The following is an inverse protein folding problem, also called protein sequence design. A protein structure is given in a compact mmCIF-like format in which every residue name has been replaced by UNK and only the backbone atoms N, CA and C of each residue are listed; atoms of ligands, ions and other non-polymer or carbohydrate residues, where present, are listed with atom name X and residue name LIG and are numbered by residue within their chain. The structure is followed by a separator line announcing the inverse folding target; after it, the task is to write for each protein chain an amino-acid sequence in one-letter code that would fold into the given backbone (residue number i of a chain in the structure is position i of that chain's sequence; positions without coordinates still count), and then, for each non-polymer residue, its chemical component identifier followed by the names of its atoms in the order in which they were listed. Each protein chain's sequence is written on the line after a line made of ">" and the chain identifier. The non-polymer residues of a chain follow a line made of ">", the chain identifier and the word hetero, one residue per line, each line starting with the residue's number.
data_IF_407292668311
#
_entry.id   IF_407292668311
#
_cell.length_a   1.000
_cell.length_b   1.000
_cell.length_c   1.000
_cell.angle_alpha   90.00
_cell.angle_beta   90.00
_cell.angle_gamma   90.00
#
_symmetry.space_group_name_H-M   'P 1'
#
loop_
_entity.id
_entity.type
_entity.pdbx_description
1 polymer ?
#
# COMPACT_ATOMS: atom_id res chain seq x y z
N UNK A 1 0.50 0.44 -1.45
CA UNK A 1 -0.52 0.84 -2.50
C UNK A 1 -2.45 0.64 -1.58
N UNK A 2 -2.57 -0.09 -1.16
CA UNK A 2 -3.70 0.06 0.27
C UNK A 2 -4.29 1.43 0.50
N UNK A 3 -3.09 2.03 1.26
CA UNK A 3 -3.22 3.51 2.04
C UNK A 3 -3.58 4.51 0.65
N UNK A 4 -3.18 4.85 -0.43
CA UNK A 4 -3.47 5.36 -1.68
C UNK A 4 -4.29 5.21 -1.84
N UNK A 5 -4.90 4.08 -1.73
CA UNK A 5 -6.22 3.58 -2.93
C UNK A 5 -7.78 4.29 -1.61
N UNK A 6 -7.23 4.20 -0.19
CA UNK A 6 -8.31 4.36 0.58
C UNK A 6 -8.64 6.10 0.30
N UNK A 7 -7.27 6.66 0.50
CA UNK A 7 -6.92 8.17 0.25
C UNK A 7 -7.83 8.64 -1.21
N UNK A 8 -7.99 7.91 -1.79
CA UNK A 8 -8.14 8.60 -2.99
C UNK A 8 -9.82 7.96 -2.94
N UNK A 9 -10.49 6.83 -2.84
CA UNK A 9 -11.69 6.74 -2.83
C UNK A 9 -12.38 8.15 -1.28
N UNK A 10 -11.89 8.20 -0.63
CA UNK A 10 -12.13 9.44 0.43
C UNK A 10 -11.77 10.79 0.16
N UNK A 11 -11.06 10.80 -0.77
CA UNK A 11 -11.49 12.22 -1.88
C UNK A 11 -12.09 11.77 -2.25
N UNK A 12 -12.48 11.36 -3.70
CA UNK A 12 -13.81 11.26 -3.84
C UNK A 12 -14.96 11.37 -3.33
N UNK A 13 -15.49 10.55 -2.82
CA UNK A 13 -16.18 10.31 -1.35
C UNK A 13 -16.60 12.16 -0.99
N UNK A 14 -15.78 12.77 -0.10
CA UNK A 14 -15.80 13.84 -0.06
C UNK A 14 -16.18 15.04 -0.93
N UNK A 15 -15.84 14.63 -2.14
CA UNK A 15 -16.19 15.75 -3.32
C UNK A 15 -17.51 15.53 -3.63
N UNK A 16 -17.97 14.32 -4.35
CA UNK A 16 -19.43 13.82 -4.22
C UNK A 16 -20.54 14.29 -3.19
N UNK A 17 -20.14 13.79 -1.97
CA UNK A 17 -21.13 14.22 -1.04
C UNK A 17 -20.54 14.76 0.21
N UNK A 18 -20.46 15.78 0.01
CA UNK A 18 -20.01 17.04 1.06
C UNK A 18 -20.57 17.12 2.27
N UNK A 19 -21.78 16.40 2.43
CA UNK A 19 -22.59 16.54 3.80
C UNK A 19 -22.83 15.12 4.57
N UNK A 20 -21.97 14.39 4.12
CA UNK A 20 -21.66 13.04 4.48
C UNK A 20 -20.70 12.66 5.88
N UNK A 21 -21.22 12.56 6.58
CA UNK A 21 -19.92 12.29 7.94
C UNK A 21 -19.00 11.34 7.67
N UNK A 22 -18.40 11.25 8.25
CA UNK A 22 -16.83 10.17 8.04
C UNK A 22 -17.17 9.21 7.71
N UNK A 23 -18.18 8.81 9.11
CA UNK A 23 -18.26 7.35 9.78
C UNK A 23 -18.83 6.54 8.09
N UNK A 24 -19.91 7.20 7.45
CA UNK A 24 -20.43 6.60 6.54
C UNK A 24 -19.31 7.19 5.30
N UNK A 25 -18.28 7.89 4.82
CA UNK A 25 -17.72 7.78 3.49
C UNK A 25 -16.76 6.56 3.82
N UNK A 26 -16.21 6.32 4.94
CA UNK A 26 -15.48 5.28 5.26
C UNK A 26 -15.96 3.93 5.38
N UNK A 27 -16.73 3.66 5.68
CA UNK A 27 -17.76 2.39 5.03
C UNK A 27 -18.01 2.03 3.70
N UNK A 28 -18.41 2.85 3.30
CA UNK A 28 -18.86 3.27 1.88
C UNK A 28 -17.65 2.74 1.02
N UNK A 29 -16.29 3.53 1.17
CA UNK A 29 -15.56 3.33 0.56
C UNK A 29 -14.43 2.14 0.79
N UNK A 30 -14.65 1.36 1.87
CA UNK A 30 -13.93 -0.04 2.83
C UNK A 30 -15.15 -1.11 1.16
N UNK A 31 -16.19 -0.73 1.55
CA UNK A 31 -17.93 -1.93 0.61
C UNK A 31 -16.99 -1.73 -0.83
N UNK A 32 -16.75 -0.72 -1.30
CA UNK A 32 -16.69 -0.65 -2.56
C UNK A 32 -14.64 -1.15 -3.01
N UNK A 33 -13.99 -1.17 -1.72
CA UNK A 33 -12.67 -1.53 -2.43
C UNK A 33 -12.73 -3.48 -1.97
N UNK A 34 -13.15 -3.86 -1.19
CA UNK A 34 -13.54 -5.11 -1.09
C UNK A 34 -14.62 -5.69 -2.10
N UNK A 35 -15.18 -5.07 -3.50
CA UNK A 35 -15.34 -5.52 -4.36
C UNK A 35 -14.67 -5.33 -5.98
N UNK A 36 -13.81 -4.36 -5.53
CA UNK A 36 -13.18 -4.43 -5.98
C UNK A 36 -11.77 -5.18 -6.85
N UNK A 37 -11.81 -5.14 -8.27
CA UNK A 37 -10.90 -6.54 -8.61
C UNK A 37 -9.97 -6.50 -8.60
N UNK A 38 -8.48 -7.03 -7.77
CA UNK A 38 -7.29 -6.53 -8.52
C UNK A 38 -6.49 -7.32 -9.33
N UNK A 39 -6.02 -6.12 -9.98
CA UNK A 39 -5.11 -6.32 -11.33
C UNK A 39 -4.24 -7.97 -10.91
N UNK A 40 -3.56 -8.32 -9.52
CA UNK A 40 -2.90 -8.85 -9.77
C UNK A 40 -2.98 -10.26 -9.34
N UNK A 41 -4.23 -10.02 -8.90
CA UNK A 41 -4.76 -11.85 -8.30
C UNK A 41 -5.96 -11.98 -9.27
N UNK A 42 -6.37 -10.81 -10.24
CA UNK A 42 -7.36 -11.32 -11.16
C UNK A 42 -8.63 -11.96 -9.80
N UNK A 43 -8.66 -11.51 -9.03
CA UNK A 43 -10.04 -11.70 -7.90
C UNK A 43 -10.20 -10.43 -6.56
N UNK A 44 -11.64 -10.20 -6.28
CA UNK A 44 -11.68 -9.24 -5.51
C UNK A 44 -11.71 -9.73 -3.98
N UNK A 45 -11.36 -8.88 -3.20
CA UNK A 45 -10.48 -9.32 -1.86
C UNK A 45 -12.11 -9.84 -1.09
N UNK A 46 -13.22 -9.32 -1.64
CA UNK A 46 -14.69 -10.44 -0.91
C UNK A 46 -14.66 -11.69 -1.83
N UNK A 47 -14.69 -11.94 -2.87
CA UNK A 47 -14.18 -13.44 -3.79
C UNK A 47 -13.08 -14.57 -2.57
N UNK A 48 -11.77 -13.73 -2.63
CA UNK A 48 -11.08 -13.97 -2.35
C UNK A 48 -11.58 -14.67 -0.68
N UNK A 49 -12.40 -13.61 0.23
CA UNK A 49 -12.47 -14.85 1.57
C UNK A 49 -13.56 -15.30 1.81
N UNK A 50 -14.55 -14.94 1.49
CA UNK A 50 -16.25 -15.72 1.02
C UNK A 50 -16.43 -16.70 0.18
N UNK A 51 -15.73 -16.47 -0.99
CA UNK A 51 -16.40 -17.59 -1.98
C UNK A 51 -17.17 -16.42 -3.00
N UNK A 52 -17.73 -15.46 -2.72
CA UNK A 52 -18.91 -14.79 -3.99
C UNK A 52 -18.33 -13.28 -3.09
N UNK A 53 -19.05 -12.88 -3.97
CA UNK A 53 -18.75 -11.03 -4.43
C UNK A 53 -20.11 -10.66 -3.07
N UNK A 54 -19.56 -9.89 -2.44
CA UNK A 54 -20.43 -8.95 -1.62
C UNK A 54 -21.98 -8.08 -2.84
N UNK A 55 -22.89 -8.15 -2.16
CA UNK A 55 -23.96 -7.43 -2.86
C UNK A 55 -24.26 -6.24 -1.96
N UNK A 56 -24.71 -5.42 -3.33
CA UNK A 56 -25.16 -3.99 -2.74
C UNK A 56 -26.14 -3.49 -2.44
N UNK A 57 -26.74 -2.49 -1.47
CA UNK A 57 -27.67 -2.10 -1.16
C UNK A 57 -28.87 -2.14 -2.37
N UNK A 58 -29.71 -2.79 -2.72
CA UNK A 58 -30.62 -2.69 -4.29
C UNK A 58 -30.69 -3.95 -4.86
N UNK A 59 -29.66 -4.80 -4.34
CA UNK A 59 -29.33 -5.91 -4.87
C UNK A 59 -30.42 -7.17 -4.30
N UNK A 60 -31.14 -7.35 -4.92
CA UNK A 60 -32.37 -8.62 -3.84
C UNK A 60 -32.18 -9.74 -5.07
N UNK A 61 -31.52 -9.82 -6.14
CA UNK A 61 -31.46 -11.29 -6.89
C UNK A 61 -30.50 -12.08 -6.55
N UNK A 62 -31.23 -13.68 -6.04
CA UNK A 62 -30.38 -14.79 -5.77
C UNK A 62 -29.69 -15.48 -6.85
N UNK A 63 -28.96 -14.93 -7.16
CA UNK A 63 -28.40 -16.33 -8.00
C UNK A 63 -27.28 -17.36 -7.06
N UNK A 64 -28.18 -18.44 -7.51
CA UNK A 64 -27.29 -19.61 -6.99
C UNK A 64 -25.57 -19.19 -7.16
N UNK A 65 -24.66 -18.85 -6.51
CA UNK A 65 -23.42 -18.69 -6.84
C UNK A 65 -22.44 -19.68 -7.45
N UNK A 66 -21.88 -19.35 -8.07
CA UNK A 66 -20.75 -20.84 -9.00
C UNK A 66 -20.53 -21.76 -7.49
N UNK A 67 -20.16 -22.85 -8.21
CA UNK A 67 -19.99 -24.08 -7.60
C UNK A 67 -18.43 -23.96 -6.17
N UNK A 68 -19.04 -24.33 -4.98
CA UNK A 68 -17.92 -23.52 -4.25
C UNK A 68 -16.47 -24.42 -4.66
N UNK A 69 -15.67 -23.52 -4.99
CA UNK A 69 -14.25 -24.19 -5.44
C UNK A 69 -14.01 -23.71 -3.40
N UNK A 70 -12.67 -25.03 -3.37
CA UNK A 70 -12.45 -25.01 -1.60
C UNK A 70 -11.68 -23.61 -1.65
N UNK A 71 -11.57 -23.40 -0.71
CA UNK A 71 -10.79 -22.18 0.11
C UNK A 71 -9.59 -22.31 -0.56
N UNK A 72 -9.00 -23.49 -0.56
CA UNK A 72 -8.03 -23.74 -0.77
C UNK A 72 -7.12 -23.82 -2.23
N UNK A 73 -7.81 -24.08 -3.32
CA UNK A 73 -7.66 -23.49 -4.71
C UNK A 73 -8.02 -22.30 -5.25
N UNK A 74 -9.16 -21.69 -4.57
CA UNK A 74 -8.85 -19.81 -4.80
C UNK A 74 -7.72 -19.47 -4.28
N UNK A 75 -7.26 -20.00 -2.81
CA UNK A 75 -6.11 -19.26 -2.46
C UNK A 75 -5.05 -18.94 -3.71
N UNK A 76 -4.72 -20.36 -4.05
CA UNK A 76 -3.68 -21.25 -4.85
C UNK A 76 -3.51 -20.34 -5.69
N UNK A 77 -4.85 -20.73 -6.83
CA UNK A 77 -4.92 -20.05 -7.85
C UNK A 77 -4.73 -18.41 -7.76
N UNK A 78 -5.33 -17.73 -6.98
CA UNK A 78 -4.68 -15.98 -6.53
C UNK A 78 -3.07 -15.95 -6.13
N UNK A 79 -2.47 -16.81 -5.76
CA UNK A 79 -1.36 -17.13 -4.98
C UNK A 79 -0.32 -17.14 -6.92
N UNK A 80 -0.52 -18.18 -7.51
CA UNK A 80 -0.38 -18.30 -8.74
C UNK A 80 -0.34 -17.37 -9.66
N UNK A 81 -1.27 -16.56 -9.78
CA UNK A 81 -1.71 -15.38 -10.29
C UNK A 81 -0.80 -14.09 -10.01
N UNK A 82 -0.76 -13.66 -8.86
CA UNK A 82 -0.15 -13.04 -8.43
C UNK A 82 2.00 -13.00 -8.56
N UNK A 83 2.02 -13.76 -8.75
CA UNK A 83 3.43 -14.41 -8.98
C UNK A 83 3.62 -14.26 -10.78
N UNK A 84 2.78 -15.01 -11.35
CA UNK A 84 2.72 -14.26 -12.59
C UNK A 84 2.97 -12.94 -12.92
N UNK A 85 2.12 -12.39 -12.01
CA UNK A 85 1.76 -10.46 -12.80
C UNK A 85 3.30 -10.16 -12.08
N UNK A 86 3.48 -10.75 -10.97
CA UNK A 86 4.58 -9.78 -10.29
C UNK A 86 6.31 -10.34 -11.06
N UNK A 87 6.41 -11.20 -11.84
CA UNK A 87 7.11 -11.71 -12.67
C UNK A 87 7.15 -10.89 -13.86
N UNK A 88 6.09 -10.25 -13.95
CA UNK A 88 5.89 -9.57 -15.81
C UNK A 88 6.04 -8.31 -15.63
N UNK A 89 6.00 -7.77 -14.01
CA UNK A 89 6.45 -6.27 -13.57
C UNK A 89 7.54 -5.76 -12.84
N UNK A 90 7.61 -6.59 -12.37
CA UNK A 90 9.47 -6.56 -11.62
C UNK A 90 10.33 -5.74 -12.93
N UNK A 91 10.50 -4.51 -12.06
CA UNK A 91 11.99 -3.90 -12.93
C UNK A 91 12.88 -4.29 -11.98
N UNK A 92 14.22 -5.03 -12.43
CA UNK A 92 15.34 -5.17 -11.54
C UNK A 92 15.54 -3.96 -11.18
N UNK A 93 15.84 -3.52 -10.04
CA UNK A 93 16.55 -2.00 -9.70
C UNK A 93 17.64 -2.32 -9.65
N UNK A 94 18.47 -0.88 -9.64
CA UNK A 94 19.82 -1.49 -9.53
C UNK A 94 20.41 -2.30 -8.65
N UNK A 95 21.38 -2.51 -8.47
CA UNK A 95 22.12 -4.10 -7.86
C UNK A 95 22.69 -3.20 -6.14
N UNK A 96 21.58 -3.86 -5.27
CA UNK A 96 21.76 -3.05 -3.47
C UNK A 96 23.25 -3.40 -3.32
N UNK A 97 23.81 -2.06 -3.12
CA UNK A 97 25.06 -1.75 -2.81
C UNK A 97 25.43 -2.41 -1.44
N UNK A 98 26.19 -3.44 -1.32
CA UNK A 98 26.63 -3.84 0.12
C UNK A 98 27.86 -3.75 0.63
N UNK A 99 27.33 -2.79 2.11
CA UNK A 99 28.53 -2.28 2.39
C UNK A 99 29.11 -3.33 3.53
N UNK A 100 30.22 -2.98 3.54
CA UNK A 100 30.87 -3.72 5.16
C UNK A 100 31.68 -3.01 5.91
N UNK A 101 31.50 -3.30 6.77
CA UNK A 101 32.76 -2.81 8.10
C UNK A 101 33.85 -1.87 7.67
N UNK A 102 33.19 -0.71 8.42
CA UNK A 102 34.36 0.36 7.99
C UNK A 102 34.09 0.98 7.01
N UNK A 103 32.96 1.22 5.85
CA UNK A 103 32.92 1.76 4.92
C UNK A 103 32.18 2.89 5.18
N UNK A 104 33.09 4.40 4.33
CA UNK A 104 32.15 5.70 4.91
C UNK A 104 30.87 5.71 4.17
N UNK A 105 30.05 5.81 4.80
CA UNK A 105 28.52 5.82 4.10
C UNK A 105 27.93 7.26 4.54
N UNK A 106 27.20 7.99 3.35
CA UNK A 106 26.41 8.81 3.24
C UNK A 106 24.97 8.34 4.13
N UNK A 107 24.87 9.09 4.85
CA UNK A 107 23.13 8.97 5.23
C UNK A 107 22.46 10.40 4.85
N UNK A 108 20.97 10.06 4.42
CA UNK A 108 20.66 11.22 4.15
C UNK A 108 19.33 11.13 5.54
N UNK A 109 19.68 13.00 5.86
CA UNK A 109 19.61 13.54 6.76
C UNK A 109 18.50 13.93 6.96
N UNK A 110 17.22 13.71 7.45
CA UNK A 110 15.79 13.76 7.83
C UNK A 110 15.43 14.82 8.52
N UNK A 111 15.45 15.87 8.30
CA UNK A 111 14.33 16.78 8.76
C UNK A 111 13.16 16.61 9.05
N UNK A 112 12.82 16.41 10.48
CA UNK A 112 11.50 16.42 10.67
C UNK A 112 11.33 18.14 10.31
N UNK A 113 9.80 18.36 9.60
CA UNK A 113 9.50 19.62 9.07
C UNK A 113 8.72 20.27 10.97
N UNK A 114 9.54 21.13 11.49
CA UNK A 114 9.04 21.21 12.77
C UNK A 114 10.10 21.46 13.75
N UNK A 115 11.25 20.80 13.97
CA UNK A 115 12.05 20.71 14.90
C UNK A 115 13.19 21.47 14.38
N UNK A 116 13.35 22.63 14.77
CA UNK A 116 14.19 23.63 14.78
C UNK A 116 14.95 23.54 16.36
N UNK A 117 15.87 22.49 16.30
CA UNK A 117 16.29 23.17 17.91
C UNK A 117 18.38 23.14 17.58
N UNK A 118 18.39 24.30 18.23
CA UNK A 118 19.66 24.91 18.04
C UNK A 118 20.75 23.88 18.50
N UNK A 119 21.74 23.49 17.61
CA UNK A 119 22.66 23.04 17.38
C UNK A 119 23.25 22.68 16.10
N UNK A 120 23.79 23.76 15.03
CA UNK A 120 24.78 22.88 14.34
C UNK A 120 25.80 23.87 13.45
N UNK A 121 27.05 23.72 13.93
CA UNK A 121 27.72 24.37 13.19
C UNK A 121 27.72 24.88 11.64
N UNK A 122 27.85 25.98 11.22
CA UNK A 122 27.78 27.10 10.15
C UNK A 122 28.00 25.71 8.90
N UNK A 123 29.24 25.08 9.19
CA UNK A 123 29.62 24.18 7.50
C UNK A 123 28.27 23.34 7.68
N UNK A 124 27.23 22.35 7.76
CA UNK A 124 26.08 21.85 7.83
C UNK A 124 25.13 22.64 6.69
N UNK A 125 25.23 23.86 6.86
CA UNK A 125 24.02 24.81 6.12
C UNK A 125 23.70 24.63 5.05
N UNK A 126 24.55 24.16 3.92
CA UNK A 126 24.37 23.99 2.39
C UNK A 126 24.54 22.67 1.91
N UNK A 127 24.64 21.80 2.18
CA UNK A 127 24.60 20.22 2.43
C UNK A 127 23.75 19.72 3.26
N UNK A 128 22.58 18.79 2.59
CA UNK A 128 21.71 18.00 3.57
C UNK A 128 22.81 16.39 3.94
N UNK A 129 24.02 16.63 4.11
CA UNK A 129 24.95 15.46 4.59
C UNK A 129 25.51 15.61 6.11
N UNK A 130 25.30 14.69 6.76
CA UNK A 130 26.01 14.60 8.37
C UNK A 130 27.46 13.67 7.77
N UNK A 131 28.70 13.68 8.26
CA UNK A 131 29.40 12.67 8.00
C UNK A 131 29.57 12.18 9.45
N UNK A 132 29.24 11.11 9.59
CA UNK A 132 29.75 10.10 10.99
C UNK A 132 30.65 9.69 10.82
N UNK A 133 31.68 10.08 11.78
CA UNK A 133 33.03 9.59 11.90
C UNK A 133 32.67 8.37 13.08
N UNK A 134 33.22 7.53 12.98
CA UNK A 134 33.12 6.49 13.85
C UNK A 134 34.21 6.96 15.08
N UNK A 135 33.52 6.40 16.33
CA UNK A 135 34.45 6.39 17.28
C UNK A 135 34.81 4.93 17.67
N UNK A 136 36.32 5.25 17.97
CA UNK A 136 36.98 3.85 18.21
C UNK A 136 36.95 3.55 19.36
N UNK A 137 36.56 2.54 20.00
CA UNK A 137 36.98 2.22 21.65
C UNK A 137 38.22 0.76 21.33
#
# INVERSE_FOLDING_TARGET
>A
MRNQEIKKILRITRQTFPGLPWDHRLTRGLFNLRQRRNAATGETPSHLLLGFDLRGPGDWEWDDGPVQESTSERHEEARNQQRRYRERYIRPGPPLTKFQLGDLVLVRHHTRRGFEHERSDPACRRTNIIILYWYRS
#
